data_IF_103918326460
#
_entry.id   IF_103918326460
#
_cell.length_a   1.000
_cell.length_b   1.000
_cell.length_c   1.000
_cell.angle_alpha   90.00
_cell.angle_beta   90.00
_cell.angle_gamma   90.00
#
_symmetry.space_group_name_H-M   'P 1'
#
loop_
_entity.id
_entity.type
_entity.pdbx_description
1 polymer ?
#
# COMPACT_ATOMS: atom_id res chain seq x y z
N UNK A 1 6.36 6.34 -2.21
CA UNK A 1 6.41 5.20 -0.75
C UNK A 1 8.03 5.32 -1.42
N UNK A 2 8.85 5.64 -0.52
CA UNK A 2 10.03 5.78 -0.71
C UNK A 2 11.17 4.30 -1.42
N UNK A 3 11.78 4.21 -1.93
CA UNK A 3 13.16 2.91 -1.89
C UNK A 3 13.15 2.53 -0.54
N UNK A 4 13.35 3.13 0.29
CA UNK A 4 13.04 2.38 1.93
C UNK A 4 11.65 1.70 2.30
N UNK A 5 10.73 1.58 1.74
CA UNK A 5 9.31 1.34 2.00
C UNK A 5 8.85 2.36 3.09
N UNK A 6 8.94 3.33 2.79
CA UNK A 6 8.50 4.69 3.63
C UNK A 6 7.07 5.13 2.80
N UNK A 7 6.14 4.63 3.65
CA UNK A 7 4.56 5.20 2.97
C UNK A 7 4.48 6.79 3.48
N UNK A 8 4.36 8.02 2.89
CA UNK A 8 4.45 9.25 2.99
C UNK A 8 2.99 10.00 2.05
N UNK A 9 3.02 10.92 2.70
CA UNK A 9 2.02 12.01 1.93
C UNK A 9 3.01 13.32 1.27
N UNK A 10 3.27 13.20 -0.11
CA UNK A 10 3.81 13.79 -0.70
C UNK A 10 3.00 15.30 -1.15
N UNK A 11 3.72 16.72 -0.52
CA UNK A 11 3.25 17.63 -1.34
C UNK A 11 3.52 17.41 -2.98
N UNK A 12 4.64 17.41 -3.71
CA UNK A 12 4.53 17.28 -5.28
C UNK A 12 4.13 15.40 -5.73
N UNK A 13 3.80 15.77 -6.99
CA UNK A 13 3.48 14.31 -7.76
C UNK A 13 4.60 13.71 -8.00
N UNK A 14 5.16 12.52 -7.66
CA UNK A 14 6.31 11.93 -8.37
C UNK A 14 6.45 10.40 -8.71
N UNK A 15 7.22 9.83 -9.36
CA UNK A 15 6.81 8.31 -9.26
C UNK A 15 7.13 7.26 -8.10
N UNK A 16 7.03 7.73 -6.99
CA UNK A 16 6.63 7.45 -5.38
C UNK A 16 5.53 7.42 -5.30
N UNK A 17 4.49 7.97 -5.72
CA UNK A 17 3.10 8.42 -5.79
C UNK A 17 2.59 7.51 -6.28
N UNK A 18 2.73 6.12 -7.08
CA UNK A 18 2.44 5.45 -8.52
C UNK A 18 2.38 3.98 -7.45
N UNK A 19 0.86 3.42 -7.32
CA UNK A 19 0.99 2.58 -6.72
C UNK A 19 0.24 1.66 -7.39
N UNK A 20 0.76 0.31 -7.35
CA UNK A 20 0.15 -1.04 -8.41
C UNK A 20 -1.13 -1.65 -7.76
N UNK A 21 -2.37 -0.98 -8.02
CA UNK A 21 -3.68 -1.96 -7.66
C UNK A 21 -3.73 -3.40 -7.75
N UNK A 22 -4.02 -4.45 -7.02
CA UNK A 22 -3.84 -6.13 -7.27
C UNK A 22 -5.30 -6.30 -6.49
N UNK A 23 -6.25 -7.31 -7.33
CA UNK A 23 -7.26 -7.70 -6.68
C UNK A 23 -6.87 -8.77 -6.20
N UNK A 24 -6.61 -9.48 -5.53
CA UNK A 24 -6.03 -10.76 -4.47
C UNK A 24 -7.73 -12.15 -4.22
N UNK A 25 -7.21 -13.26 -4.31
CA UNK A 25 -8.28 -14.29 -3.77
C UNK A 25 -9.32 -14.28 -3.38
N UNK A 26 -8.88 -13.81 -2.08
CA UNK A 26 -9.65 -13.00 -1.31
C UNK A 26 -10.82 -12.00 -1.24
N UNK A 27 -10.43 -11.47 -2.31
CA UNK A 27 -11.96 -10.41 -2.87
C UNK A 27 -10.84 -9.01 -2.43
N UNK A 28 -9.58 -9.04 -1.84
CA UNK A 28 -9.11 -7.74 -1.01
C UNK A 28 -8.17 -7.18 -1.68
N UNK A 29 -7.62 -5.88 -1.99
CA UNK A 29 -7.16 -5.29 -2.38
C UNK A 29 -5.83 -5.21 -1.92
N UNK A 30 -4.51 -5.26 -2.85
CA UNK A 30 -3.27 -4.90 -2.38
C UNK A 30 -2.49 -4.05 -2.95
N UNK A 31 -2.14 -2.55 -2.70
CA UNK A 31 -1.10 -1.56 -3.57
C UNK A 31 0.24 -1.24 -2.81
N UNK A 32 1.20 -2.08 -4.42
CA UNK A 32 2.30 -2.00 -4.19
C UNK A 32 3.31 -0.91 -4.83
N UNK A 33 3.89 0.02 -4.69
CA UNK A 33 4.95 0.65 -5.06
C UNK A 33 4.93 0.76 -6.81
N UNK A 34 4.67 0.95 -7.82
CA UNK A 34 5.33 0.93 -9.08
C UNK A 34 6.68 1.00 -9.17
N UNK A 35 7.43 2.07 -8.84
CA UNK A 35 8.70 2.49 -8.96
C UNK A 35 9.72 1.34 -8.29
N UNK A 36 9.01 0.87 -6.80
CA UNK A 36 9.69 0.29 -6.33
C UNK A 36 9.03 -1.53 -6.45
N UNK A 37 9.48 -1.85 -6.63
CA UNK A 37 8.69 -3.80 -6.67
C UNK A 37 8.97 -4.43 -5.64
N UNK A 38 7.70 -4.87 -5.20
CA UNK A 38 7.68 -5.98 -3.98
C UNK A 38 7.95 -5.26 -2.72
N UNK A 39 7.37 -3.66 -2.38
CA UNK A 39 7.31 -2.61 -1.40
C UNK A 39 5.43 -2.68 -1.90
N UNK A 40 5.22 -2.59 -0.35
CA UNK A 40 3.73 -3.30 -0.13
C UNK A 40 3.10 -1.66 1.05
N UNK A 41 1.97 -1.23 0.38
CA UNK A 41 1.31 0.07 1.38
C UNK A 41 0.81 -1.23 2.35
N UNK A 42 0.68 -0.65 3.95
CA UNK A 42 0.46 -1.68 4.87
C UNK A 42 0.19 -0.96 5.76
N UNK A 43 -0.90 -1.49 6.95
CA UNK A 43 -1.50 -0.20 8.17
C UNK A 43 -1.33 -1.71 9.26
N UNK A 44 -1.22 -1.17 10.82
CA UNK A 44 -0.94 -2.16 11.57
C UNK A 44 -1.85 -2.03 12.19
N UNK A 45 -2.36 -3.28 12.94
CA UNK A 45 -4.19 -3.15 13.37
C UNK A 45 -3.86 -2.16 14.94
N UNK A 46 -3.40 -0.86 15.05
CA UNK A 46 -3.68 0.46 15.51
C UNK A 46 -3.43 1.37 15.00
N UNK A 47 -3.97 0.81 13.37
CA UNK A 47 -4.06 1.94 12.33
C UNK A 47 -2.36 3.34 11.99
N UNK A 48 -1.24 2.51 12.22
CA UNK A 48 -0.26 2.77 12.03
C UNK A 48 0.50 2.43 10.61
N UNK A 49 1.30 3.21 9.67
CA UNK A 49 1.96 2.80 8.54
C UNK A 49 3.32 2.17 8.95
N UNK A 50 2.74 0.98 8.22
CA UNK A 50 4.21 0.16 8.52
C UNK A 50 5.33 0.07 7.05
N UNK A 51 6.19 -0.14 7.52
CA UNK A 51 7.35 -0.19 6.55
C UNK A 51 7.15 -1.26 5.37
N UNK A 52 7.17 -0.80 4.22
CA UNK A 52 6.57 -1.87 2.86
C UNK A 52 7.33 -2.57 2.53
N UNK A 53 8.90 -2.80 3.00
CA UNK A 53 10.10 -3.69 2.94
C UNK A 53 9.56 -4.82 4.36
N UNK A 54 9.00 -4.77 5.00
CA UNK A 54 8.57 -5.32 6.73
C UNK A 54 7.54 -5.76 6.10
N UNK A 55 6.81 -6.17 5.09
CA UNK A 55 5.66 -6.52 4.10
C UNK A 55 5.64 -7.51 3.57
N UNK A 56 4.06 -8.06 3.11
CA UNK A 56 4.47 -8.98 1.80
C UNK A 56 2.75 -9.18 1.61
N UNK A 57 2.94 -9.24 0.42
CA UNK A 57 1.34 -9.74 -0.41
C UNK A 57 0.12 -10.67 0.23
N UNK A 58 0.80 -11.54 1.20
CA UNK A 58 -0.29 -12.27 1.84
C UNK A 58 -0.43 -11.67 3.31
N UNK A 59 0.04 -10.64 4.00
CA UNK A 59 -0.19 -10.40 5.02
C UNK A 59 -1.33 -9.62 4.99
N UNK A 60 -2.17 -10.01 6.16
CA UNK A 60 -3.81 -9.07 6.29
C UNK A 60 -3.63 -7.34 6.09
N UNK A 61 -2.63 -7.06 6.93
CA UNK A 61 -2.19 -5.83 6.91
C UNK A 61 -1.83 -4.83 5.39
N UNK A 62 -1.80 -5.78 4.50
CA UNK A 62 -1.27 -4.82 3.16
C UNK A 62 -3.12 -5.43 2.56
N UNK A 63 -4.19 -5.83 2.84
CA UNK A 63 -5.34 -6.09 2.54
C UNK A 63 -6.43 -4.80 2.47
N UNK A 64 -6.73 -4.19 1.59
CA UNK A 64 -7.35 -3.10 1.94
C UNK A 64 -9.05 -3.30 1.07
N UNK A 65 -9.98 -2.70 1.55
CA UNK A 65 -11.10 -2.79 0.67
C UNK A 65 -11.75 -1.57 0.53
N UNK A 66 -11.62 -1.03 -0.51
CA UNK A 66 -12.21 0.09 -1.32
C UNK A 66 -13.81 0.10 -0.81
N UNK A 67 -14.13 1.19 -0.24
CA UNK A 67 -15.88 1.58 0.29
C UNK A 67 -15.96 2.38 -0.79
N UNK A 68 -17.17 2.53 -1.27
CA UNK A 68 -17.90 3.89 -1.81
C UNK A 68 -18.29 4.65 -0.92
N UNK A 69 -17.65 5.94 -0.92
CA UNK A 69 -18.07 7.06 -0.09
C UNK A 69 -19.61 7.56 -0.70
N UNK A 70 -20.19 7.38 0.10
CA UNK A 70 -21.68 7.76 -0.02
C UNK A 70 -21.70 9.79 0.21
N UNK A 71 -21.83 10.28 -0.47
CA UNK A 71 -21.34 11.68 -1.10
C UNK A 71 -22.77 12.33 -0.97
#
# INVERSE_FOLDING_TARGET
MSAQGRAYGAANFSDDCLLKEHLEENHYTTYSSLAHPGLYLALSHRGELRKGNTVGRHQSCTHFLPRRTTT
#
